data_IF_119933746822
#
_entry.id   IF_119933746822
#
_cell.length_a   1.000
_cell.length_b   1.000
_cell.length_c   1.000
_cell.angle_alpha   90.00
_cell.angle_beta   90.00
_cell.angle_gamma   90.00
#
_symmetry.space_group_name_H-M   'P 1'
#
loop_
_entity.id
_entity.type
_entity.pdbx_description
1 polymer ?
#
# COMPACT_ATOMS: atom_id res chain seq x y z
N UNK A 1 4.72 9.05 18.58
CA UNK A 1 5.90 7.76 18.44
C UNK A 1 5.79 7.20 17.34
N UNK A 2 6.53 6.64 16.47
CA UNK A 2 6.77 6.53 15.23
C UNK A 2 5.08 5.56 14.74
N UNK A 3 4.44 6.61 13.90
CA UNK A 3 2.83 5.94 13.56
C UNK A 3 3.06 5.09 11.77
N UNK A 4 4.12 4.95 11.40
CA UNK A 4 4.49 3.78 10.31
C UNK A 4 5.03 2.46 10.82
N UNK A 5 4.70 1.70 10.74
CA UNK A 5 4.82 0.19 10.92
C UNK A 5 6.18 0.46 10.47
N UNK A 6 7.45 -0.58 10.95
CA UNK A 6 8.37 -1.05 10.81
C UNK A 6 8.45 -1.58 9.14
N UNK A 7 7.93 -3.03 9.45
CA UNK A 7 7.76 -3.68 8.03
C UNK A 7 7.17 -2.60 7.03
N UNK A 8 6.68 -1.43 7.01
CA UNK A 8 5.90 -0.64 5.75
C UNK A 8 7.32 -0.14 4.76
N UNK A 9 7.12 0.03 3.63
CA UNK A 9 8.56 0.04 2.64
C UNK A 9 8.93 0.87 3.14
N UNK A 10 10.13 1.25 2.87
CA UNK A 10 10.89 2.74 3.18
C UNK A 10 11.23 3.54 1.70
N UNK A 11 10.86 2.93 0.57
CA UNK A 11 10.93 3.30 -0.60
C UNK A 11 12.52 3.84 -1.16
N UNK A 12 13.63 2.68 -0.74
CA UNK A 12 14.49 2.75 -1.57
C UNK A 12 15.05 2.29 -3.05
N UNK A 13 13.69 1.72 -3.31
CA UNK A 13 13.82 1.49 -4.52
C UNK A 13 13.30 3.05 -5.69
N UNK A 14 15.10 3.62 -6.03
CA UNK A 14 14.87 4.79 -6.95
C UNK A 14 13.22 4.72 -8.20
N UNK A 15 12.14 5.50 -7.79
CA UNK A 15 11.37 5.56 -8.61
C UNK A 15 11.86 6.54 -10.41
N UNK A 16 12.75 5.89 -10.70
CA UNK A 16 12.66 6.40 -12.54
C UNK A 16 11.87 6.21 -12.77
N UNK A 17 10.33 7.25 -12.89
CA UNK A 17 9.80 7.30 -13.92
C UNK A 17 9.77 8.59 -15.09
N UNK A 18 10.24 8.00 -16.30
CA UNK A 18 10.10 9.10 -17.52
C UNK A 18 8.45 9.57 -17.94
N UNK A 19 8.61 10.44 -17.65
CA UNK A 19 7.50 11.25 -18.62
C UNK A 19 6.17 11.77 -18.16
N UNK A 20 5.97 11.36 -17.12
CA UNK A 20 4.78 11.54 -16.13
C UNK A 20 5.12 12.76 -15.18
N UNK A 21 4.95 14.23 -15.11
CA UNK A 21 4.98 15.34 -14.56
C UNK A 21 4.50 14.68 -12.90
N UNK A 22 5.72 14.55 -12.25
CA UNK A 22 5.11 13.95 -10.45
C UNK A 22 5.11 15.29 -9.85
N UNK A 23 3.50 15.31 -8.91
CA UNK A 23 4.07 16.54 -8.02
C UNK A 23 5.08 16.69 -7.49
N UNK A 24 5.87 15.28 -7.14
CA UNK A 24 6.86 15.39 -6.51
C UNK A 24 8.56 16.29 -6.86
N UNK A 25 8.17 17.32 -6.86
CA UNK A 25 9.03 18.74 -7.55
C UNK A 25 10.13 17.98 -5.82
N UNK A 26 11.28 17.52 -6.02
CA UNK A 26 12.13 18.17 -4.98
C UNK A 26 12.81 19.32 -4.38
N UNK A 27 12.10 19.38 -3.00
CA UNK A 27 12.35 20.60 -2.60
C UNK A 27 13.82 20.43 -1.58
N UNK A 28 14.70 21.17 -1.69
CA UNK A 28 16.01 21.93 -2.03
C UNK A 28 15.69 22.34 -0.35
N UNK A 29 16.24 21.96 0.43
CA UNK A 29 16.04 21.96 1.74
C UNK A 29 17.23 22.03 2.56
N UNK A 30 17.93 23.42 2.40
CA UNK A 30 19.57 23.99 3.13
C UNK A 30 20.54 22.90 2.30
N UNK A 31 20.26 23.47 0.61
CA UNK A 31 21.16 22.67 -0.41
C UNK A 31 21.43 21.38 -0.49
N UNK A 32 20.95 20.57 0.21
CA UNK A 32 20.89 19.01 -0.08
C UNK A 32 19.82 18.41 -0.80
N UNK A 33 19.98 17.90 -1.63
CA UNK A 33 19.45 16.50 -2.64
C UNK A 33 18.95 15.68 -1.57
N UNK A 34 18.13 15.31 -1.23
CA UNK A 34 17.03 14.46 -0.12
C UNK A 34 17.01 13.45 -1.74
N UNK A 35 17.47 12.62 -1.25
CA UNK A 35 17.34 10.90 -2.27
C UNK A 35 16.30 9.87 -1.09
N UNK A 36 15.20 9.46 -1.64
CA UNK A 36 14.52 9.08 -0.95
C UNK A 36 13.20 9.52 0.03
N UNK A 37 11.74 8.94 0.52
CA UNK A 37 10.63 9.71 0.68
C UNK A 37 11.00 10.25 2.16
N UNK A 38 10.74 11.27 2.53
CA UNK A 38 10.75 12.18 3.61
C UNK A 38 10.12 10.76 4.95
N UNK A 39 10.23 11.37 5.97
CA UNK A 39 9.29 10.73 6.97
C UNK A 39 7.70 10.78 6.84
N UNK A 40 7.24 12.34 6.38
CA UNK A 40 6.13 12.38 5.83
C UNK A 40 5.40 12.25 5.01
N UNK A 41 6.39 11.80 3.92
CA UNK A 41 5.44 11.13 2.30
C UNK A 41 5.73 9.63 2.84
N UNK A 42 6.25 9.38 3.62
CA UNK A 42 6.02 7.72 3.85
C UNK A 42 4.97 7.46 4.65
N UNK A 43 4.61 8.20 5.74
CA UNK A 43 3.43 8.68 6.41
C UNK A 43 2.23 8.87 5.73
N UNK A 44 2.37 9.68 4.78
CA UNK A 44 0.93 9.77 3.85
C UNK A 44 0.82 8.31 2.86
N UNK A 45 1.84 7.76 2.23
CA UNK A 45 1.92 6.64 1.72
C UNK A 45 1.42 5.20 2.07
N UNK A 46 2.15 5.30 3.56
CA UNK A 46 1.63 3.98 4.60
C UNK A 46 0.02 4.41 4.87
N UNK A 47 -0.26 5.90 5.34
CA UNK A 47 -2.02 5.90 5.77
C UNK A 47 -2.58 5.44 4.24
N UNK A 48 -2.15 6.01 3.04
CA UNK A 48 -3.24 5.42 1.95
C UNK A 48 -3.39 3.83 1.75
N UNK A 49 -2.51 3.02 1.65
CA UNK A 49 -1.94 1.85 1.98
C UNK A 49 -3.01 1.31 3.27
N UNK A 50 -2.74 1.62 4.65
CA UNK A 50 -3.29 1.46 5.27
C UNK A 50 -5.13 1.20 5.66
N UNK A 51 -5.70 2.26 4.92
CA UNK A 51 -6.95 2.87 4.51
C UNK A 51 -7.84 2.05 3.17
N UNK A 52 -6.56 1.13 2.07
CA UNK A 52 -7.14 0.64 1.54
C UNK A 52 -7.14 -0.57 1.73
N UNK A 53 -6.06 -1.44 2.46
CA UNK A 53 -6.44 -2.30 3.40
C UNK A 53 -7.35 -2.68 4.03
N UNK A 54 -8.04 -1.55 5.44
CA UNK A 54 -8.97 -1.52 5.85
C UNK A 54 -9.99 -1.67 4.74
N UNK A 55 -10.39 -1.11 3.48
CA UNK A 55 -11.85 -1.34 2.24
C UNK A 55 -11.76 -3.03 1.91
N UNK A 56 -10.46 -3.45 1.66
CA UNK A 56 -10.18 -4.77 1.11
C UNK A 56 -10.69 -5.89 2.32
N UNK A 57 -10.12 -5.44 3.09
CA UNK A 57 -11.02 -6.56 4.57
C UNK A 57 -11.73 -6.37 4.88
N UNK A 58 -12.46 -5.16 4.89
CA UNK A 58 -14.01 -5.35 5.30
C UNK A 58 -15.05 -5.93 4.08
N UNK A 59 -14.55 -5.39 2.55
CA UNK A 59 -15.12 -6.66 1.40
C UNK A 59 -15.16 -7.88 1.92
N UNK A 60 -13.43 -8.56 2.16
CA UNK A 60 -13.64 -9.80 2.20
C UNK A 60 -14.45 -10.25 3.07
N UNK A 61 -14.30 -9.53 4.32
CA UNK A 61 -15.68 -10.12 5.45
C UNK A 61 -16.88 -10.14 4.88
N UNK A 62 -17.42 -9.10 4.62
CA UNK A 62 -18.78 -9.10 4.02
C UNK A 62 -18.70 -10.22 2.80
N UNK A 63 -18.02 -10.37 2.06
CA UNK A 63 -18.07 -11.57 0.96
C UNK A 63 -18.09 -12.69 1.41
N UNK A 64 -17.12 -13.13 2.64
CA UNK A 64 -17.01 -14.35 3.64
C UNK A 64 -18.70 -14.90 4.08
N UNK A 65 -18.95 -13.46 4.66
CA UNK A 65 -20.50 -13.56 5.53
C UNK A 65 -21.40 -13.87 4.55
N UNK A 66 -21.47 -13.81 3.14
CA UNK A 66 -22.26 -13.96 2.34
C UNK A 66 -21.96 -15.08 1.45
N UNK A 67 -21.27 -15.94 2.34
CA UNK A 67 -20.84 -17.38 1.84
C UNK A 67 -20.16 -17.11 0.09
N UNK A 68 -19.82 -15.82 -0.44
CA UNK A 68 -19.44 -15.60 -1.70
C UNK A 68 -17.48 -16.07 -1.83
N UNK A 69 -16.69 -16.16 -0.75
CA UNK A 69 -15.29 -16.41 -0.81
C UNK A 69 -15.62 -18.05 -0.44
N UNK A 70 -15.07 -18.54 -1.33
CA UNK A 70 -14.89 -20.60 -0.65
C UNK A 70 -13.91 -20.92 -0.70
N UNK A 71 -12.78 -20.27 -1.41
CA UNK A 71 -11.07 -20.44 -1.46
C UNK A 71 -10.73 -18.64 -1.18
N UNK A 72 -9.97 -18.48 -0.50
CA UNK A 72 -9.48 -17.74 0.41
C UNK A 72 -7.69 -16.64 0.01
N UNK A 73 -7.32 -17.86 -0.73
CA UNK A 73 -5.95 -18.07 -1.14
C UNK A 73 -6.41 -17.40 -2.77
N UNK A 74 -7.19 -17.99 -3.35
CA UNK A 74 -7.72 -17.41 -4.54
C UNK A 74 -8.10 -15.96 -4.84
N UNK A 75 -8.90 -15.74 -3.65
CA UNK A 75 -9.66 -14.33 -3.90
C UNK A 75 -8.64 -13.53 -3.40
N UNK A 76 -7.31 -14.07 -2.56
CA UNK A 76 -6.42 -12.79 -2.47
C UNK A 76 -5.84 -12.71 -3.40
N UNK A 77 -5.06 -13.84 -4.52
CA UNK A 77 -4.48 -13.58 -5.39
C UNK A 77 -5.35 -12.97 -6.90
N UNK A 78 -6.79 -13.17 -6.73
CA UNK A 78 -7.03 -12.14 -7.25
C UNK A 78 -7.38 -10.66 -7.33
N UNK A 79 -7.02 -10.53 -5.82
CA UNK A 79 -7.88 -9.28 -5.30
C UNK A 79 -6.29 -8.42 -5.62
N UNK A 80 -4.67 -9.13 -5.33
CA UNK A 80 -3.85 -8.48 -5.46
C UNK A 80 -3.27 -7.86 -6.89
N UNK A 81 -4.00 -9.27 -7.97
CA UNK A 81 -4.00 -8.75 -9.70
C UNK A 81 -4.85 -7.67 -9.40
N UNK A 82 -5.75 -7.20 -9.36
CA UNK A 82 -6.80 -6.26 -9.20
C UNK A 82 -5.96 -5.43 -8.75
N UNK A 83 -5.39 -4.98 -7.53
CA UNK A 83 -4.59 -3.65 -7.01
C UNK A 83 -3.25 -3.64 -8.34
N UNK A 84 -2.30 -4.41 -8.68
CA UNK A 84 -1.57 -3.99 -9.63
C UNK A 84 -2.11 -3.56 -10.74
N UNK A 85 -3.05 -4.11 -11.13
CA UNK A 85 -3.43 -3.85 -12.61
C UNK A 85 -4.73 -2.48 -12.34
N UNK A 86 -5.08 -1.86 -11.19
CA UNK A 86 -5.53 -0.92 -10.94
C UNK A 86 -5.21 0.71 -11.18
N UNK A 87 -3.79 0.80 -11.77
CA UNK A 87 -3.03 2.20 -11.64
C UNK A 87 -2.95 2.99 -10.76
N UNK A 88 -2.86 2.47 -9.70
CA UNK A 88 -2.19 3.17 -8.42
C UNK A 88 -0.96 3.27 -8.50
N UNK A 89 -0.66 4.35 -7.88
CA UNK A 89 1.19 4.57 -8.18
C UNK A 89 1.60 4.08 -7.03
N UNK A 90 1.41 2.63 -6.89
CA UNK A 90 1.98 1.73 -5.83
C UNK A 90 3.71 1.39 -5.95
N UNK A 91 4.20 0.87 -5.33
CA UNK A 91 5.20 -0.30 -5.40
C UNK A 91 4.60 -1.41 -5.69
N UNK A 92 5.93 -2.55 -5.76
CA UNK A 92 5.58 -3.82 -5.72
C UNK A 92 5.66 -4.16 -3.96
N UNK A 93 6.23 -3.50 -3.43
CA UNK A 93 6.33 -3.85 -1.88
C UNK A 93 5.65 -3.28 -0.94
N UNK A 94 4.98 -2.33 -1.73
CA UNK A 94 3.56 -1.84 -1.13
C UNK A 94 2.48 -2.53 -1.07
N UNK A 95 2.39 -2.86 -2.34
CA UNK A 95 1.34 -3.96 -2.67
C UNK A 95 1.47 -5.39 -2.21
N UNK A 96 2.88 -5.78 -1.89
CA UNK A 96 3.37 -6.69 -1.10
C UNK A 96 2.25 -6.16 0.39
N UNK A 97 2.84 -5.75 0.82
CA UNK A 97 2.56 -4.96 2.19
C UNK A 97 0.85 -5.28 2.29
N UNK A 98 0.21 -4.14 1.49
CA UNK A 98 -1.29 -3.84 1.81
C UNK A 98 -1.86 -5.41 1.76
N UNK A 99 -1.34 -6.04 1.09
CA UNK A 99 -1.85 -7.67 0.65
C UNK A 99 -2.25 -8.34 1.89
N UNK A 100 -0.79 -8.44 2.84
CA UNK A 100 -0.72 -8.72 3.73
C UNK A 100 -1.44 -8.15 4.85
N UNK A 101 -1.05 -6.85 5.08
CA UNK A 101 -2.01 -6.57 6.08
C UNK A 101 -3.43 -6.46 5.75
N UNK A 102 -4.01 -6.22 4.97
CA UNK A 102 -5.74 -6.69 4.52
C UNK A 102 -5.87 -8.38 5.33
N UNK A 103 -5.16 -9.42 5.05
CA UNK A 103 -4.90 -11.22 5.56
C UNK A 103 -4.73 -10.53 6.99
N UNK A 104 -4.15 -9.89 7.37
CA UNK A 104 -4.10 -9.71 9.04
C UNK A 104 -5.57 -9.09 9.56
N UNK A 105 -6.45 -8.03 8.77
CA UNK A 105 -7.07 -7.34 9.10
C UNK A 105 -8.67 -7.94 9.35
N UNK A 106 -8.19 -9.04 8.31
CA UNK A 106 -9.76 -9.89 7.86
C UNK A 106 -9.64 -11.36 8.66
N UNK A 107 -8.35 -11.86 9.12
CA UNK A 107 -8.13 -13.12 10.21
C UNK A 107 -8.37 -12.47 11.24
N UNK A 108 -8.84 -11.04 12.05
CA UNK A 108 -9.23 -10.56 13.50
C UNK A 108 -10.34 -9.68 13.12
N UNK A 109 -11.48 -9.97 12.90
CA UNK A 109 -12.58 -10.01 12.66
C UNK A 109 -12.73 -8.87 14.47
N UNK A 110 -13.01 -7.45 14.17
CA UNK A 110 -13.20 -7.20 15.35
C UNK A 110 -14.92 -7.28 15.91
#
# INVERSE_FOLDING_TARGET
MNGVPEDFPRGDTAATIPGAQPKFIARKIDGRYVVGLTKEERHERWKYCEDLAQQLADRTLRKHAAGLISDFDAFYKETEQRVRGQGWDLSNEEVIWLMKRTQILAASPL
#
